data_IF_959668827405
#
_entry.id   IF_959668827405
#
_cell.length_a   1.000
_cell.length_b   1.000
_cell.length_c   1.000
_cell.angle_alpha   90.00
_cell.angle_beta   90.00
_cell.angle_gamma   90.00
#
_symmetry.space_group_name_H-M   'P 1'
#
loop_
_entity.id
_entity.type
_entity.pdbx_description
1 polymer ?
#
# COMPACT_ATOMS: atom_id res chain seq x y z
N UNK A 1 18.18 -0.75 1.97
CA UNK A 1 17.51 -1.81 2.92
C UNK A 1 16.54 -2.67 1.76
N UNK A 2 17.12 -4.25 1.28
CA UNK A 2 16.39 -4.67 0.14
C UNK A 2 15.34 -5.28 1.39
N UNK A 3 14.13 -4.66 0.52
CA UNK A 3 12.68 -4.99 1.26
C UNK A 3 12.24 -6.46 1.35
N UNK A 4 12.03 -6.83 2.24
CA UNK A 4 11.72 -8.22 2.61
C UNK A 4 10.81 -9.14 1.42
N UNK A 5 11.01 -10.01 0.85
CA UNK A 5 10.39 -10.91 0.04
C UNK A 5 9.13 -11.03 0.28
N UNK A 6 8.81 -11.30 1.54
CA UNK A 6 7.77 -12.10 2.32
C UNK A 6 6.07 -10.80 2.33
N UNK A 7 5.57 -9.73 2.28
CA UNK A 7 4.73 -8.66 2.23
C UNK A 7 3.85 -9.16 3.00
N UNK A 8 3.47 -9.94 3.43
CA UNK A 8 2.35 -10.56 4.38
C UNK A 8 2.56 -10.25 5.50
N UNK A 9 3.54 -9.68 6.54
CA UNK A 9 3.47 -9.60 7.40
C UNK A 9 2.96 -8.38 7.96
N UNK A 10 3.36 -7.31 7.21
CA UNK A 10 3.63 -5.85 7.73
C UNK A 10 3.03 -4.91 6.85
N UNK A 11 1.63 -4.63 7.39
CA UNK A 11 1.12 -2.99 7.18
C UNK A 11 2.17 -2.05 7.35
N UNK A 12 2.26 -1.02 6.14
CA UNK A 12 3.25 0.03 6.10
C UNK A 12 2.93 1.12 7.07
N UNK A 13 1.47 1.05 7.79
CA UNK A 13 1.04 1.96 8.68
C UNK A 13 1.41 1.33 10.34
N UNK A 14 2.35 -0.02 10.37
CA UNK A 14 2.37 -0.56 11.46
C UNK A 14 1.58 -0.64 13.03
N UNK A 15 0.59 -1.50 12.11
CA UNK A 15 -0.45 -1.03 12.96
C UNK A 15 -1.20 -2.86 13.07
N UNK A 16 0.03 -3.65 13.28
CA UNK A 16 0.23 -5.13 13.42
C UNK A 16 -1.18 -5.76 13.06
N UNK A 17 -1.29 -5.57 12.00
CA UNK A 17 -2.17 -6.40 10.67
C UNK A 17 -1.66 -6.59 9.66
N UNK A 18 -1.33 -8.01 9.13
CA UNK A 18 -1.09 -7.96 7.80
C UNK A 18 -1.90 -7.21 6.83
N UNK A 19 -1.02 -7.53 6.08
CA UNK A 19 -1.27 -6.65 4.61
C UNK A 19 -1.96 -7.41 4.08
N UNK A 20 -2.95 -6.64 3.33
CA UNK A 20 -3.96 -7.53 2.31
C UNK A 20 -3.88 -6.95 1.16
N UNK A 21 -3.42 -6.13 0.90
CA UNK A 21 -3.20 -4.98 -0.43
C UNK A 21 -2.52 -4.46 -0.91
N UNK A 22 -1.94 -3.78 -1.79
CA UNK A 22 -0.73 -2.52 -2.13
C UNK A 22 -1.69 -1.53 -2.69
N UNK A 23 -1.31 -0.17 -2.12
CA UNK A 23 -1.86 1.00 -2.65
C UNK A 23 -0.47 1.69 -3.66
N UNK A 24 -0.57 1.61 -5.28
CA UNK A 24 0.14 2.81 -5.76
C UNK A 24 0.09 4.45 -5.66
N UNK A 25 0.79 4.93 -4.80
CA UNK A 25 0.74 6.42 -5.09
C UNK A 25 1.31 6.92 -6.17
N UNK A 26 0.84 7.97 -6.64
CA UNK A 26 2.01 9.16 -7.40
C UNK A 26 2.50 9.92 -6.68
N UNK A 27 3.77 10.03 -6.65
CA UNK A 27 5.03 10.44 -6.41
C UNK A 27 5.29 12.45 -7.37
N UNK A 28 4.64 13.26 -7.01
CA UNK A 28 5.01 14.65 -7.43
C UNK A 28 5.18 14.62 -9.07
N UNK A 29 3.25 14.43 -9.10
CA UNK A 29 2.90 14.46 -10.74
C UNK A 29 3.86 13.80 -12.20
N UNK A 30 4.61 12.44 -11.07
CA UNK A 30 5.70 11.65 -12.60
C UNK A 30 4.76 10.37 -12.34
N UNK A 31 4.17 9.83 -13.40
CA UNK A 31 4.04 8.23 -13.80
C UNK A 31 4.43 7.00 -13.09
N UNK A 32 5.43 7.32 -12.35
CA UNK A 32 6.29 6.11 -11.19
C UNK A 32 5.16 6.32 -10.18
N UNK A 33 4.43 5.17 -9.72
CA UNK A 33 4.03 4.92 -8.71
C UNK A 33 4.45 4.53 -7.22
N UNK A 34 4.85 4.83 -6.49
CA UNK A 34 5.52 4.19 -5.37
C UNK A 34 4.25 2.78 -4.74
N UNK A 35 4.44 0.99 -4.48
CA UNK A 35 3.48 0.90 -4.26
C UNK A 35 3.86 0.52 -2.74
N UNK A 36 2.92 0.73 -1.96
CA UNK A 36 2.68 0.44 -0.53
C UNK A 36 1.91 -0.86 0.51
N UNK A 37 2.42 -1.77 0.96
CA UNK A 37 1.47 -2.61 1.61
C UNK A 37 0.87 -2.21 2.67
N UNK A 38 -0.60 -2.49 2.28
CA UNK A 38 -1.49 -1.52 3.33
C UNK A 38 -2.65 -2.99 4.04
N UNK A 39 -2.77 -2.83 5.10
CA UNK A 39 -4.05 -4.02 6.19
C UNK A 39 -5.22 -2.84 5.41
N UNK A 40 -6.69 -3.85 5.40
CA UNK A 40 -7.82 -3.10 4.49
C UNK A 40 -8.70 -1.71 5.46
N UNK A 41 -7.90 -1.88 6.71
CA UNK A 41 -8.74 -0.27 7.48
C UNK A 41 -7.60 0.74 6.93
N UNK A 42 -6.09 0.89 7.20
CA UNK A 42 -5.34 1.75 6.87
C UNK A 42 -5.24 2.27 5.41
N UNK A 43 -5.75 0.60 4.23
CA UNK A 43 -5.73 1.04 3.25
C UNK A 43 -7.07 2.03 2.51
N UNK A 44 -8.23 1.68 3.27
CA UNK A 44 -9.38 2.58 3.22
C UNK A 44 -9.26 3.81 3.38
N UNK A 45 -8.58 4.41 4.36
CA UNK A 45 -8.26 5.93 4.83
C UNK A 45 -7.46 6.63 3.89
N UNK A 46 -6.11 5.91 3.44
CA UNK A 46 -5.80 6.23 2.65
C UNK A 46 -5.90 6.56 1.24
N UNK A 47 -7.04 5.86 1.09
CA UNK A 47 -8.05 6.13 -0.60
C UNK A 47 -8.64 7.20 0.06
N UNK A 48 -9.49 7.60 1.19
CA UNK A 48 -10.20 8.44 1.01
C UNK A 48 -9.50 10.14 1.05
N UNK A 49 -7.98 9.95 1.20
CA UNK A 49 -7.21 11.06 0.96
C UNK A 49 -7.84 11.76 -0.87
N UNK A 50 -7.99 12.91 -0.39
CA UNK A 50 -8.40 13.54 -1.86
C UNK A 50 -7.15 14.04 -2.46
N UNK A 51 -5.92 13.63 -2.04
CA UNK A 51 -5.01 14.50 -2.57
C UNK A 51 -4.02 13.73 -3.83
N UNK A 52 -4.74 12.70 -4.24
CA UNK A 52 -3.81 12.35 -5.75
C UNK A 52 -4.28 11.12 -5.93
N UNK A 53 -3.84 10.54 -7.43
CA UNK A 53 -4.04 9.29 -8.10
C UNK A 53 -3.35 8.15 -7.05
N UNK A 54 -4.45 7.66 -6.35
CA UNK A 54 -4.05 6.45 -6.08
C UNK A 54 -4.64 5.10 -6.42
N UNK A 55 -3.73 4.47 -6.45
CA UNK A 55 -4.80 2.69 -6.94
C UNK A 55 -4.27 1.79 -6.19
N UNK A 56 -5.83 0.45 -6.31
CA UNK A 56 -5.24 -0.27 -5.46
C UNK A 56 -4.61 -1.55 -6.47
N UNK A 57 -3.87 -2.75 -5.83
CA UNK A 57 -4.01 -3.30 -6.58
C UNK A 57 -3.75 -4.47 -4.92
N UNK A 58 -4.44 -5.92 -5.33
CA UNK A 58 -4.30 -7.31 -4.07
C UNK A 58 -2.95 -7.63 -4.07
N UNK A 59 -2.61 -8.14 -2.44
CA UNK A 59 -1.12 -8.60 -2.34
C UNK A 59 -1.25 -9.85 -2.76
N UNK A 60 -1.25 -10.54 -3.52
CA UNK A 60 -1.66 -11.80 -3.92
C UNK A 60 -1.55 -13.01 -2.88
N UNK A 61 -3.12 -13.70 -2.88
CA UNK A 61 -2.68 -15.02 -1.77
C UNK A 61 -2.24 -15.66 -2.85
N UNK A 62 -0.47 -16.13 -2.14
CA UNK A 62 0.35 -17.09 -2.72
C UNK A 62 0.18 -18.27 -1.82
#
# INVERSE_FOLDING_TARGET
MPYPKDYKGNCSAYCGKPATRWIDIERFGRKRFVSWPYCDDHGDELLQDPSGDVTTRPLDKS
#
